data_IF_377967682274
#
_entry.id   IF_377967682274
#
_cell.length_a   1.000
_cell.length_b   1.000
_cell.length_c   1.000
_cell.angle_alpha   90.00
_cell.angle_beta   90.00
_cell.angle_gamma   90.00
#
_symmetry.space_group_name_H-M   'P 1'
#
loop_
_entity.id
_entity.type
_entity.pdbx_description
1 polymer ?
#
# COMPACT_ATOMS: atom_id res chain seq x y z
N UNK A 1 29.19 -1.81 15.79
CA UNK A 1 27.98 -3.28 16.36
C UNK A 1 26.45 -3.05 15.91
N UNK A 2 25.80 -3.37 15.46
CA UNK A 2 24.41 -3.02 14.98
C UNK A 2 23.54 -3.86 16.08
N UNK A 3 22.41 -3.36 16.72
CA UNK A 3 21.64 -4.05 17.94
C UNK A 3 20.51 -4.02 17.38
N UNK A 4 19.99 -5.13 17.61
CA UNK A 4 18.69 -5.48 17.24
C UNK A 4 17.70 -4.94 18.26
N UNK A 5 16.71 -4.22 17.15
CA UNK A 5 15.60 -3.40 17.98
C UNK A 5 14.51 -4.49 17.79
N UNK A 6 13.35 -4.22 18.96
CA UNK A 6 11.73 -4.66 18.49
C UNK A 6 11.36 -3.54 17.77
N UNK A 7 10.64 -4.35 16.90
CA UNK A 7 9.75 -3.65 15.61
C UNK A 7 8.63 -2.57 16.63
N UNK A 8 8.34 -1.64 16.11
CA UNK A 8 7.25 -0.89 16.63
C UNK A 8 6.15 -0.61 15.63
N UNK A 9 5.00 -1.33 15.63
CA UNK A 9 3.89 -1.28 14.81
C UNK A 9 3.00 -0.08 14.87
N UNK A 10 2.62 0.36 13.56
CA UNK A 10 1.65 1.51 13.70
C UNK A 10 0.24 0.98 13.40
N UNK A 11 -0.61 1.62 13.74
CA UNK A 11 -2.08 1.38 14.23
C UNK A 11 -2.63 1.89 12.94
N UNK A 12 -3.21 0.57 12.23
CA UNK A 12 -3.96 1.00 11.13
C UNK A 12 -5.62 0.90 11.08
N UNK A 13 -6.60 1.54 10.88
CA UNK A 13 -8.55 1.40 10.74
C UNK A 13 -8.71 1.64 9.18
N UNK A 14 -10.40 1.58 9.48
CA UNK A 14 -10.33 1.37 7.73
C UNK A 14 -10.15 0.37 7.06
N UNK A 15 -11.14 0.55 5.54
CA UNK A 15 -10.98 -0.78 4.88
C UNK A 15 -9.67 -1.42 5.16
N UNK A 16 -8.63 -0.97 4.60
CA UNK A 16 -7.10 -1.59 5.21
C UNK A 16 -6.76 -2.34 6.29
N UNK A 17 -7.33 -2.26 7.32
CA UNK A 17 -7.51 -2.84 8.28
C UNK A 17 -8.46 -4.65 8.82
N UNK A 18 -8.89 -4.92 7.48
CA UNK A 18 -9.43 -5.84 6.87
C UNK A 18 -8.18 -6.85 6.44
N UNK A 19 -7.85 -8.12 7.12
CA UNK A 19 -6.98 -8.86 6.65
C UNK A 19 -7.15 -9.31 5.21
N UNK A 20 -8.41 -9.74 4.71
CA UNK A 20 -8.19 -10.01 3.24
C UNK A 20 -7.84 -8.99 2.30
N UNK A 21 -7.91 -7.67 2.63
CA UNK A 21 -6.67 -7.19 1.82
C UNK A 21 -5.75 -7.82 1.11
N UNK A 22 -4.75 -7.75 1.87
CA UNK A 22 -3.18 -8.21 1.87
C UNK A 22 -2.68 -7.72 0.68
N UNK A 23 -1.30 -6.99 1.43
CA UNK A 23 -0.89 -5.97 0.57
C UNK A 23 0.57 -6.85 -0.12
N UNK A 24 0.38 -6.41 -1.12
CA UNK A 24 1.66 -7.50 -2.00
C UNK A 24 2.87 -6.46 -2.10
N UNK A 25 2.20 -5.11 -2.07
CA UNK A 25 3.46 -4.46 -3.11
C UNK A 25 3.49 -3.27 -1.87
N UNK A 26 4.06 -1.99 -2.53
CA UNK A 26 4.35 -0.50 -1.93
C UNK A 26 5.12 0.09 -2.49
N UNK A 27 4.90 0.94 -3.23
CA UNK A 27 6.07 2.31 -3.34
C UNK A 27 6.02 3.90 -3.13
N UNK A 28 6.92 4.61 -3.17
CA UNK A 28 6.50 6.22 -2.90
C UNK A 28 6.31 7.01 -4.38
N UNK A 29 5.21 7.94 -3.75
CA UNK A 29 5.12 8.61 -5.20
C UNK A 29 4.90 10.28 -4.65
N UNK A 30 5.68 11.20 -4.63
CA UNK A 30 6.38 12.23 -3.96
C UNK A 30 5.68 12.09 -2.59
N UNK A 31 4.37 12.06 -1.91
CA UNK A 31 4.67 12.77 -0.18
C UNK A 31 3.82 10.99 -0.07
N UNK A 32 3.31 10.37 -0.88
CA UNK A 32 2.19 9.54 -0.49
C UNK A 32 3.18 7.98 -0.71
N UNK A 33 3.24 7.23 0.40
CA UNK A 33 2.91 5.95 0.21
C UNK A 33 1.93 4.81 -0.55
N UNK A 34 2.31 4.46 -1.58
CA UNK A 34 0.74 3.82 -2.03
C UNK A 34 1.24 2.37 -1.67
N UNK A 35 0.08 1.46 -1.38
CA UNK A 35 0.08 0.02 -1.00
C UNK A 35 -1.01 -0.42 -1.82
N UNK A 36 -0.36 -1.41 -2.58
CA UNK A 36 -1.49 -2.53 -3.71
C UNK A 36 -1.52 -3.40 -2.69
N UNK A 37 -3.20 -3.86 -2.86
CA UNK A 37 -3.77 -4.78 -2.09
C UNK A 37 -3.39 -5.79 -3.81
N UNK A 38 -3.35 -7.26 -3.20
CA UNK A 38 -3.13 -8.41 -3.76
C UNK A 38 -4.58 -8.57 -4.73
N UNK A 39 -5.43 -8.09 -3.22
CA UNK A 39 -6.74 -8.57 -4.41
C UNK A 39 -7.38 -7.50 -5.27
N UNK A 40 -7.46 -7.83 -6.62
CA UNK A 40 -8.06 -7.23 -7.91
C UNK A 40 -9.83 -6.18 -7.43
N UNK A 41 -9.83 -5.86 -6.42
CA UNK A 41 -10.78 -4.82 -6.01
C UNK A 41 -11.09 -3.56 -6.53
N UNK A 42 -9.81 -3.20 -7.77
CA UNK A 42 -10.38 -2.12 -8.75
C UNK A 42 -9.55 -0.90 -7.70
N UNK A 43 -8.67 -0.75 -6.71
CA UNK A 43 -8.55 0.47 -5.98
C UNK A 43 -6.82 -0.14 -5.40
N UNK A 44 -6.01 1.18 -4.82
CA UNK A 44 -4.74 0.88 -4.00
C UNK A 44 -4.99 1.75 -2.59
N UNK A 45 -4.44 1.77 -2.04
CA UNK A 45 -4.82 2.84 -0.95
C UNK A 45 -3.56 3.33 -0.43
N UNK A 46 -3.69 4.57 0.18
CA UNK A 46 -2.59 5.84 0.07
C UNK A 46 -2.12 6.05 1.81
N UNK A 47 -1.11 6.42 2.36
CA UNK A 47 -0.47 6.62 2.97
C UNK A 47 0.52 8.20 3.00
N UNK A 48 -0.53 9.46 3.84
CA UNK A 48 0.54 10.43 3.59
C UNK A 48 1.94 10.07 4.14
N UNK A 49 3.08 10.56 3.71
CA UNK A 49 4.36 10.73 4.76
C UNK A 49 4.67 11.23 5.83
N UNK A 50 3.60 12.55 6.06
CA UNK A 50 3.56 13.23 7.05
C UNK A 50 2.75 12.29 8.53
N UNK A 51 1.90 11.31 7.62
CA UNK A 51 1.23 11.03 9.06
C UNK A 51 1.73 9.93 9.61
N UNK A 52 2.62 9.19 8.38
CA UNK A 52 3.54 8.42 8.82
C UNK A 52 4.77 8.87 10.30
N UNK A 53 5.16 10.23 9.62
CA UNK A 53 6.20 10.39 10.21
C UNK A 53 6.08 10.65 11.88
N UNK A 54 4.51 11.41 11.79
CA UNK A 54 3.63 11.54 12.87
C UNK A 54 3.91 10.40 13.94
N UNK A 55 3.71 9.49 13.68
CA UNK A 55 3.32 8.21 14.28
C UNK A 55 4.99 7.35 14.73
N UNK A 56 5.31 7.39 13.69
CA UNK A 56 7.23 7.09 13.68
C UNK A 56 7.64 8.00 15.12
N UNK A 57 7.52 9.13 14.79
CA UNK A 57 7.64 9.97 16.34
C UNK A 57 6.99 10.09 17.40
N UNK A 58 6.33 9.29 17.47
CA UNK A 58 4.98 9.31 18.81
C UNK A 58 4.81 10.59 18.94
N UNK A 59 3.90 11.88 18.33
CA UNK A 59 3.62 12.94 18.21
C UNK A 59 2.10 12.52 18.06
N UNK A 60 1.91 11.96 17.44
CA UNK A 60 -0.03 11.20 17.31
C UNK A 60 -0.05 9.26 17.58
N UNK A 61 -0.69 9.41 18.21
CA UNK A 61 -0.28 7.65 18.10
C UNK A 61 -1.83 7.21 17.60
N UNK A 62 -3.02 7.55 17.29
CA UNK A 62 -3.91 7.30 16.81
C UNK A 62 -3.47 6.57 15.61
N UNK A 63 -4.69 5.92 15.08
CA UNK A 63 -5.26 4.82 13.97
C UNK A 63 -4.26 5.43 12.79
N UNK A 64 -3.67 5.47 11.64
CA UNK A 64 -3.99 5.85 10.19
C UNK A 64 -5.39 5.19 9.19
N UNK A 65 -5.71 6.22 8.71
CA UNK A 65 -6.95 5.33 7.89
C UNK A 65 -6.05 6.03 7.01
N UNK A 66 -5.99 5.00 5.98
CA UNK A 66 -4.97 5.39 4.53
C UNK A 66 -6.31 5.37 3.59
N UNK A 67 -5.70 6.34 2.74
CA UNK A 67 -7.53 6.83 1.75
C UNK A 67 -7.75 5.72 0.43
N UNK A 68 -8.37 5.28 0.02
CA UNK A 68 -8.50 4.18 -0.69
C UNK A 68 -8.56 5.27 -2.38
N UNK A 69 -8.13 5.22 -2.77
CA UNK A 69 -8.20 5.44 -4.26
C UNK A 69 -8.55 4.43 -5.63
N UNK A 70 -9.27 4.85 -6.28
CA UNK A 70 -9.67 4.10 -7.45
C UNK A 70 -8.86 3.72 -8.61
N UNK A 71 -8.25 2.15 -8.78
CA UNK A 71 -7.59 1.91 -9.50
C UNK A 71 -7.64 1.20 -10.52
N UNK A 72 -7.75 1.99 -11.98
CA UNK A 72 -8.20 1.77 -13.35
C UNK A 72 -7.63 0.64 -13.76
N UNK A 73 -7.97 -0.90 -14.10
CA UNK A 73 -7.25 -1.72 -14.75
C UNK A 73 -8.06 -2.19 -15.86
N UNK A 74 -7.79 -2.63 -16.90
CA UNK A 74 -8.55 -3.82 -17.78
C UNK A 74 -8.48 -5.04 -16.70
N UNK A 75 -9.51 -5.57 -17.28
CA UNK A 75 -9.72 -7.54 -16.69
C UNK A 75 -8.97 -8.24 -17.20
N UNK A 76 -7.68 -8.18 -16.20
CA UNK A 76 -6.71 -9.23 -16.71
C UNK A 76 -6.95 -10.66 -16.17
N UNK A 77 -8.08 -10.99 -15.82
CA UNK A 77 -8.85 -12.38 -15.79
C UNK A 77 -9.27 -12.64 -16.70
N UNK A 78 -9.69 -11.96 -17.47
CA UNK A 78 -9.80 -12.47 -18.92
C UNK A 78 -9.21 -12.19 -20.16
N UNK A 79 -8.55 -11.37 -20.16
CA UNK A 79 -6.76 -10.98 -20.84
C UNK A 79 -5.68 -11.91 -21.07
N UNK A 80 -5.62 -12.26 -19.81
CA UNK A 80 -3.98 -12.99 -19.20
C UNK A 80 -4.63 -13.93 -18.32
N UNK A 81 -4.38 -15.44 -19.10
CA UNK A 81 -4.58 -17.01 -19.03
C UNK A 81 -3.73 -17.38 -18.01
N UNK A 82 -4.60 -17.50 -16.56
CA UNK A 82 -3.23 -17.94 -15.39
C UNK A 82 -2.91 -16.92 -14.49
N UNK A 83 -3.48 -15.44 -14.86
CA UNK A 83 -3.62 -14.29 -14.11
C UNK A 83 -4.17 -14.34 -12.44
N UNK A 84 -3.65 -14.31 -11.59
CA UNK A 84 -4.88 -14.11 -10.13
C UNK A 84 -4.74 -12.97 -9.52
N UNK A 85 -3.27 -12.63 -9.27
CA UNK A 85 -2.73 -11.26 -8.59
C UNK A 85 -1.71 -10.50 -8.84
N UNK A 86 -1.88 -9.18 -8.48
CA UNK A 86 -0.70 -8.33 -8.56
C UNK A 86 0.39 -8.32 -7.65
N UNK A 87 1.66 -8.51 -7.91
CA UNK A 87 3.13 -8.81 -6.89
C UNK A 87 2.97 -7.84 -6.37
N UNK A 88 3.83 -6.19 -7.26
CA UNK A 88 4.47 -5.37 -7.01
C UNK A 88 4.12 -3.95 -7.44
N UNK A 89 4.38 -2.54 -7.11
CA UNK A 89 3.78 -1.64 -7.67
C UNK A 89 5.04 -1.17 -7.88
N UNK A 90 5.65 -0.15 -8.51
CA UNK A 90 6.59 1.08 -8.69
C UNK A 90 6.55 2.16 -9.78
N UNK A 91 6.67 3.27 -9.02
CA UNK A 91 7.08 4.41 -9.78
C UNK A 91 7.86 5.35 -10.37
N UNK A 92 8.22 5.71 -11.16
CA UNK A 92 9.28 6.28 -12.27
C UNK A 92 8.52 7.48 -12.81
N UNK A 93 8.79 8.53 -12.03
CA UNK A 93 8.36 10.11 -12.56
C UNK A 93 6.90 10.04 -12.50
N UNK A 94 5.92 10.17 -13.91
CA UNK A 94 4.62 9.84 -13.69
C UNK A 94 4.30 8.56 -14.48
N UNK A 95 5.13 7.53 -14.26
CA UNK A 95 4.87 5.80 -14.89
C UNK A 95 4.73 4.99 -13.48
N UNK A 96 3.43 4.55 -13.51
CA UNK A 96 3.16 3.16 -13.03
C UNK A 96 3.79 2.36 -13.84
N UNK A 97 4.48 1.25 -12.82
CA UNK A 97 4.66 0.01 -13.43
C UNK A 97 4.31 -1.21 -12.35
N UNK A 98 3.61 -1.95 -13.09
CA UNK A 98 2.71 -3.14 -12.01
C UNK A 98 3.43 -4.69 -12.57
N UNK A 99 3.37 -5.40 -11.57
CA UNK A 99 4.25 -6.42 -11.84
C UNK A 99 2.98 -8.16 -11.44
N UNK A 100 2.94 -8.91 -12.16
CA UNK A 100 2.71 -10.31 -11.71
C UNK A 100 3.11 -11.50 -11.60
#
# INVERSE_FOLDING_TARGET
MSKEVTPFYIKISGPMADKKQEISGMDWYENNLFLLPENLNGYVFLINKSDLDSRINKTDTSAITPQKIKFNTPDYKKILPGFDSFEAIAFRGYEVYISI
#
